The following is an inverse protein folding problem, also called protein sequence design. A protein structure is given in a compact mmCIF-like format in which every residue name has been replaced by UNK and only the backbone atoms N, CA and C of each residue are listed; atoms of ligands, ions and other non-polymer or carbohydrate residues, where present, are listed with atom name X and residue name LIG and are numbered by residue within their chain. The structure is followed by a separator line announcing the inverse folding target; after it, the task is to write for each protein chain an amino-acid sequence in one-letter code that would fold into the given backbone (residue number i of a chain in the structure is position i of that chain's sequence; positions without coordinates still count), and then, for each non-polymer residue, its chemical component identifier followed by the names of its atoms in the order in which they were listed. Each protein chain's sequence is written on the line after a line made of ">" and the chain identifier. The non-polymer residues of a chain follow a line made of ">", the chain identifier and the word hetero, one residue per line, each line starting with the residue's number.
data_IF_021790005313
#
_entry.id   IF_021790005313
#
_cell.length_a   1.000
_cell.length_b   1.000
_cell.length_c   1.000
_cell.angle_alpha   90.00
_cell.angle_beta   90.00
_cell.angle_gamma   90.00
#
_symmetry.space_group_name_H-M   'P 1'
#
loop_
_entity.id
_entity.type
_entity.pdbx_description
1 polymer ?
#
# COMPACT_ATOMS: atom_id res chain seq x y z
N UNK A 1 23.99 12.46 -4.94
CA UNK A 1 22.78 12.28 -5.07
C UNK A 1 21.63 12.79 -3.81
N UNK A 2 22.67 13.25 -2.76
CA UNK A 2 22.16 13.67 -1.30
C UNK A 2 22.06 15.42 -1.64
N UNK A 3 23.07 15.74 -1.92
CA UNK A 3 22.86 17.34 -2.74
C UNK A 3 22.34 17.73 -3.53
N UNK A 4 21.76 16.67 -4.64
CA UNK A 4 20.77 17.59 -5.89
C UNK A 4 18.89 17.13 -5.12
N UNK A 5 18.65 16.10 -4.53
CA UNK A 5 17.32 15.47 -3.21
C UNK A 5 17.46 17.26 -2.72
N UNK A 6 18.67 17.75 -1.90
CA UNK A 6 18.24 18.64 -1.02
C UNK A 6 17.98 20.28 -2.04
N UNK A 7 18.71 20.36 -2.66
CA UNK A 7 18.75 21.26 -3.91
C UNK A 7 17.16 21.22 -4.30
N UNK A 8 17.10 20.42 -4.60
CA UNK A 8 15.64 20.16 -5.50
C UNK A 8 14.53 20.48 -4.58
N UNK A 9 14.59 20.15 -3.10
CA UNK A 9 13.45 19.96 -2.11
C UNK A 9 13.41 21.47 -1.60
N UNK A 10 14.99 22.17 -1.45
CA UNK A 10 14.77 23.39 -0.83
C UNK A 10 15.11 24.85 -1.52
N UNK A 11 15.48 24.67 -2.69
CA UNK A 11 15.51 25.82 -3.41
C UNK A 11 14.51 25.84 -4.96
N UNK A 12 14.62 24.72 -5.65
CA UNK A 12 13.88 24.65 -6.49
C UNK A 12 12.43 24.24 -6.92
N UNK A 13 12.08 23.17 -6.27
CA UNK A 13 10.90 22.68 -6.47
C UNK A 13 9.65 22.74 -5.35
N UNK A 14 10.70 22.74 -4.08
CA UNK A 14 10.01 23.06 -2.69
C UNK A 14 9.65 24.20 -2.86
N UNK A 15 10.03 25.53 -3.05
CA UNK A 15 9.51 26.97 -2.54
C UNK A 15 8.25 26.97 -3.99
N UNK A 16 8.61 26.69 -4.48
CA UNK A 16 7.38 26.50 -6.12
C UNK A 16 6.08 25.50 -5.43
N UNK A 17 6.69 24.78 -5.31
CA UNK A 17 5.38 23.60 -4.83
C UNK A 17 4.65 24.38 -3.79
N UNK A 18 5.32 24.90 -2.53
CA UNK A 18 4.74 25.75 -1.57
C UNK A 18 3.68 26.71 -1.24
N UNK A 19 4.40 27.39 -2.42
CA UNK A 19 3.94 28.88 -3.12
C UNK A 19 2.44 28.33 -3.76
N UNK A 20 2.36 27.67 -4.45
CA UNK A 20 1.79 27.12 -5.50
C UNK A 20 -0.03 25.88 -5.02
N UNK A 21 0.70 25.41 -4.21
CA UNK A 21 -0.16 24.36 -3.59
C UNK A 21 -0.78 24.61 -1.91
N UNK A 22 0.43 25.62 -1.32
CA UNK A 22 0.11 25.87 0.10
C UNK A 22 -0.23 24.82 0.58
N UNK A 23 0.54 23.67 1.08
CA UNK A 23 0.55 22.75 1.51
C UNK A 23 0.60 22.88 3.12
N UNK A 24 -0.20 22.06 3.83
CA UNK A 24 -0.36 22.14 5.56
C UNK A 24 0.45 20.55 5.89
N UNK A 25 0.80 20.51 7.33
CA UNK A 25 1.10 19.61 8.04
C UNK A 25 0.33 19.65 9.24
N UNK A 26 -0.10 18.34 9.78
CA UNK A 26 -0.49 18.12 11.23
C UNK A 26 0.13 17.13 11.71
N UNK A 27 0.60 17.24 12.66
CA UNK A 27 1.17 15.50 13.91
C UNK A 27 3.29 15.70 13.29
N UNK A 28 3.60 17.22 12.99
CA UNK A 28 5.01 17.11 12.79
C UNK A 28 5.72 17.15 13.75
N UNK A 29 5.25 16.88 15.15
CA UNK A 29 5.82 16.40 16.26
C UNK A 29 6.39 15.09 16.80
N UNK A 30 5.53 14.53 15.29
CA UNK A 30 5.17 12.91 15.59
C UNK A 30 6.38 12.07 15.07
N UNK A 31 7.21 12.93 14.19
CA UNK A 31 8.01 12.38 13.20
C UNK A 31 9.85 12.32 14.10
N UNK A 32 10.30 11.37 14.16
CA UNK A 32 11.23 11.18 14.63
C UNK A 32 12.82 11.80 14.41
N UNK A 33 13.47 12.35 15.19
CA UNK A 33 14.54 13.48 14.78
C UNK A 33 15.13 12.93 14.21
N UNK A 34 15.45 11.63 14.89
CA UNK A 34 16.80 10.31 13.70
C UNK A 34 16.08 9.19 14.04
N UNK A 35 17.12 7.98 13.60
CA UNK A 35 16.85 6.48 13.83
C UNK A 35 15.42 6.45 12.05
N UNK A 36 15.52 5.04 11.76
CA UNK A 36 14.88 4.50 11.03
C UNK A 36 13.11 4.54 11.59
N UNK A 37 12.50 5.04 10.41
CA UNK A 37 11.02 4.70 10.89
C UNK A 37 10.14 4.18 9.66
N UNK A 38 8.96 3.70 8.92
CA UNK A 38 8.30 3.29 8.28
C UNK A 38 6.87 4.82 8.30
N UNK A 39 6.65 4.99 7.07
CA UNK A 39 5.64 6.36 6.52
C UNK A 39 4.90 5.79 6.29
N UNK A 40 3.86 5.19 6.70
CA UNK A 40 2.42 3.95 6.17
C UNK A 40 1.47 5.45 5.65
N UNK A 41 1.43 5.04 4.56
CA UNK A 41 0.08 5.94 3.79
C UNK A 41 -0.65 5.65 3.08
N UNK A 42 -1.84 6.46 3.34
CA UNK A 42 -2.49 6.39 1.87
C UNK A 42 -2.20 6.28 0.34
N UNK A 43 -2.92 6.17 -0.65
CA UNK A 43 -2.13 6.23 -1.92
C UNK A 43 -3.02 6.64 -2.59
N UNK A 44 -3.79 7.98 -3.06
CA UNK A 44 -4.59 8.47 -3.94
C UNK A 44 -4.08 9.36 -4.94
N UNK A 45 -2.81 9.31 -5.20
CA UNK A 45 -2.71 10.18 -6.40
C UNK A 45 -1.24 10.25 -6.01
N UNK A 46 -0.45 10.21 -7.68
CA UNK A 46 1.01 10.10 -8.42
C UNK A 46 1.47 11.45 -7.35
N UNK A 47 1.16 12.78 -6.84
CA UNK A 47 1.23 13.46 -6.28
C UNK A 47 1.92 13.52 -4.63
N UNK A 48 1.36 12.55 -4.23
CA UNK A 48 1.28 11.91 -3.09
C UNK A 48 2.75 11.83 -2.51
N UNK A 49 3.66 11.25 -3.40
CA UNK A 49 5.22 11.07 -3.55
C UNK A 49 5.80 11.71 -3.79
N UNK A 50 5.36 12.91 -3.86
CA UNK A 50 6.10 14.02 -4.11
C UNK A 50 5.67 14.97 -2.73
N UNK A 51 4.59 15.37 -2.75
CA UNK A 51 4.76 16.05 -1.31
C UNK A 51 4.12 15.47 0.07
N UNK A 52 4.54 14.75 0.33
CA UNK A 52 4.81 13.79 1.61
C UNK A 52 6.17 13.93 1.82
N UNK A 53 7.03 13.42 0.96
CA UNK A 53 8.55 13.85 0.83
C UNK A 53 9.18 15.35 1.15
N UNK A 54 8.32 15.89 0.45
CA UNK A 54 8.45 17.73 0.34
C UNK A 54 8.13 18.37 2.09
N UNK A 55 7.00 17.85 3.16
CA UNK A 55 7.08 18.17 3.85
C UNK A 55 7.27 17.69 5.33
N UNK A 56 8.05 16.51 4.98
CA UNK A 56 8.69 15.81 5.89
C UNK A 56 10.07 16.41 6.40
N UNK A 57 10.90 16.96 7.00
CA UNK A 57 12.00 17.67 7.15
C UNK A 57 12.92 16.71 6.82
N UNK A 58 13.17 15.37 7.55
CA UNK A 58 13.83 14.51 6.75
C UNK A 58 14.00 13.87 5.65
N UNK A 59 15.17 13.20 4.97
CA UNK A 59 15.05 12.17 3.79
C UNK A 59 14.28 11.14 3.46
N UNK A 60 13.33 11.17 3.00
CA UNK A 60 12.35 9.82 3.18
C UNK A 60 12.30 8.82 1.79
N UNK A 61 12.74 7.65 1.54
CA UNK A 61 12.96 7.19 0.64
C UNK A 61 11.52 6.60 0.08
N UNK A 62 11.21 5.94 -1.13
CA UNK A 62 9.88 5.29 -1.63
C UNK A 62 10.30 4.36 -2.46
N UNK A 63 9.79 3.14 -2.50
CA UNK A 63 9.85 1.91 -3.37
C UNK A 63 9.05 2.50 -4.71
N UNK A 64 9.53 2.51 -5.97
CA UNK A 64 9.07 3.14 -6.66
C UNK A 64 9.14 1.89 -7.97
N UNK A 65 8.08 1.78 -8.86
CA UNK A 65 7.91 0.64 -9.89
C UNK A 65 9.23 0.77 -10.93
N UNK A 66 10.15 -0.32 -11.28
CA UNK A 66 11.75 -0.04 -11.88
C UNK A 66 11.11 0.62 -13.36
N UNK A 67 10.12 0.21 -13.74
CA UNK A 67 9.33 1.00 -15.04
C UNK A 67 10.32 1.98 -15.13
N UNK A 68 10.23 2.93 -14.18
CA UNK A 68 10.45 4.39 -14.19
C UNK A 68 11.95 4.82 -14.36
N UNK A 69 13.08 3.42 -14.05
CA UNK A 69 14.33 3.59 -14.23
C UNK A 69 14.90 3.36 -15.40
N UNK A 70 14.17 2.40 -16.07
CA UNK A 70 14.57 1.56 -17.27
C UNK A 70 14.21 1.97 -18.60
N UNK A 71 13.33 3.39 -18.65
CA UNK A 71 13.01 4.04 -19.63
C UNK A 71 14.06 4.14 -20.97
N UNK A 72 13.73 3.84 -21.98
CA UNK A 72 14.98 4.16 -23.03
C UNK A 72 15.15 5.73 -23.83
N UNK A 73 15.96 6.36 -24.01
CA UNK A 73 15.65 7.53 -25.43
C UNK A 73 16.41 8.50 -23.71
N UNK A 74 16.46 9.83 -24.19
CA UNK A 74 16.97 11.35 -23.45
C UNK A 74 15.15 11.02 -22.26
N UNK A 75 14.35 11.02 -22.59
CA UNK A 75 13.66 10.93 -21.76
C UNK A 75 12.91 10.23 -20.52
N UNK A 76 13.72 8.94 -20.97
CA UNK A 76 13.37 7.79 -20.08
C UNK A 76 14.47 7.94 -19.42
N UNK A 77 15.98 8.50 -19.59
CA UNK A 77 16.96 8.76 -18.99
C UNK A 77 16.81 9.99 -18.03
N UNK A 78 16.30 10.78 -18.17
CA UNK A 78 16.08 12.14 -18.04
C UNK A 78 15.31 11.37 -16.30
N UNK A 79 13.95 11.31 -16.73
CA UNK A 79 12.95 10.56 -15.87
C UNK A 79 13.85 9.46 -14.68
N UNK A 80 14.47 8.69 -15.08
CA UNK A 80 15.52 8.01 -14.48
C UNK A 80 16.09 8.43 -13.38
N UNK A 81 17.26 9.10 -13.46
CA UNK A 81 17.94 10.52 -13.19
C UNK A 81 17.03 11.35 -12.01
N UNK A 82 15.64 11.85 -12.01
CA UNK A 82 15.02 12.65 -11.39
C UNK A 82 14.37 11.22 -10.24
N UNK A 83 13.88 10.23 -10.77
CA UNK A 83 13.51 9.54 -9.52
C UNK A 83 14.63 8.89 -8.82
N UNK A 84 15.81 8.75 -8.91
CA UNK A 84 17.51 8.39 -8.25
C UNK A 84 17.56 9.71 -7.68
N UNK A 85 17.50 10.54 -8.01
CA UNK A 85 17.82 12.11 -7.60
C UNK A 85 16.96 12.42 -6.15
N UNK A 86 15.52 12.51 -6.32
CA UNK A 86 14.93 12.28 -5.38
C UNK A 86 14.75 11.37 -4.31
N UNK A 87 16.06 10.29 -4.26
CA UNK A 87 15.84 8.88 -3.36
C UNK A 87 14.79 7.70 -3.73
N UNK A 88 13.99 7.98 -4.73
CA UNK A 88 13.56 6.52 -4.89
C UNK A 88 13.95 5.07 -5.26
N UNK A 89 14.16 4.18 -5.00
CA UNK A 89 14.49 3.25 -5.10
C UNK A 89 13.32 2.13 -6.02
N UNK A 90 14.06 1.67 -7.29
CA UNK A 90 13.34 0.55 -7.77
C UNK A 90 12.72 -0.16 -7.87
N UNK A 91 11.64 -0.67 -7.67
CA UNK A 91 11.50 -2.43 -6.85
C UNK A 91 10.75 -2.84 -8.24
N UNK A 92 11.37 -4.07 -8.70
CA UNK A 92 10.19 -5.19 -9.87
C UNK A 92 9.24 -5.55 -8.73
N UNK A 93 8.08 -5.46 -9.91
CA UNK A 93 6.82 -5.76 -9.08
C UNK A 93 6.02 -6.76 -10.47
N UNK A 94 6.99 -7.41 -11.27
CA UNK A 94 7.30 -8.15 -12.09
C UNK A 94 6.89 -9.51 -11.23
N UNK A 95 6.21 -10.84 -10.78
CA UNK A 95 6.32 -12.01 -11.01
C UNK A 95 6.25 -12.52 -9.25
N UNK A 96 6.17 -13.37 -8.79
CA UNK A 96 5.86 -14.24 -7.84
C UNK A 96 7.07 -13.49 -6.54
N UNK A 97 8.17 -13.61 -6.66
CA UNK A 97 9.20 -12.99 -5.91
C UNK A 97 9.25 -11.20 -5.99
N UNK A 98 8.06 -10.58 -5.84
CA UNK A 98 8.01 -8.92 -6.17
C UNK A 98 8.17 -8.65 -4.86
N UNK A 99 6.99 -9.07 -3.97
CA UNK A 99 6.97 -8.54 -2.32
C UNK A 99 8.14 -8.93 -1.19
N UNK A 100 8.88 -9.64 -1.80
CA UNK A 100 10.25 -10.63 -1.58
C UNK A 100 11.63 -9.07 -1.77
N UNK A 101 11.61 -8.62 -2.80
CA UNK A 101 12.10 -7.83 -3.81
C UNK A 101 12.28 -6.71 -3.10
N UNK A 102 10.78 -6.16 -3.01
CA UNK A 102 10.01 -4.75 -2.10
C UNK A 102 10.30 -5.05 -0.44
N UNK A 103 10.53 -5.90 0.30
CA UNK A 103 10.78 -6.24 1.75
C UNK A 103 12.53 -6.01 1.94
N UNK A 104 13.55 -7.09 0.85
CA UNK A 104 14.91 -6.67 0.96
C UNK A 104 15.20 -5.10 0.59
N UNK A 105 14.36 -4.72 0.10
CA UNK A 105 15.03 -2.47 -0.44
C UNK A 105 14.25 -2.05 0.62
N UNK A 106 13.24 -2.21 1.03
CA UNK A 106 12.64 -1.47 2.51
C UNK A 106 13.43 -1.24 3.70
N UNK A 107 14.13 -2.89 3.64
CA UNK A 107 14.76 -3.43 5.12
C UNK A 107 16.41 -2.66 5.13
N UNK A 108 16.63 -2.39 3.63
CA UNK A 108 17.99 -2.03 3.19
C UNK A 108 18.03 -0.18 3.86
N UNK A 109 16.73 0.48 3.62
CA UNK A 109 16.52 1.70 3.87
C UNK A 109 16.59 2.15 5.33
N UNK A 110 15.75 0.97 5.85
CA UNK A 110 15.51 0.93 7.51
C UNK A 110 16.74 0.53 8.50
N UNK A 111 18.08 -0.17 7.76
CA UNK A 111 18.90 -0.33 8.52
C UNK A 111 20.23 0.31 8.10
N UNK A 112 19.81 1.71 7.12
CA UNK A 112 21.04 3.23 7.36
C UNK A 112 20.14 3.94 7.95
N UNK A 113 19.05 3.69 8.86
CA UNK A 113 18.29 4.74 9.64
C UNK A 113 17.70 6.08 9.17
N UNK A 114 17.46 5.48 7.51
CA UNK A 114 15.98 6.17 6.90
C UNK A 114 14.96 6.27 6.83
N UNK A 115 14.19 7.31 6.81
CA UNK A 115 12.44 7.17 6.26
C UNK A 115 12.10 6.37 5.35
N UNK A 116 11.47 5.13 5.56
CA UNK A 116 10.44 4.72 4.63
C UNK A 116 9.14 5.09 4.46
N UNK A 117 9.10 5.86 3.14
CA UNK A 117 7.55 5.83 2.69
C UNK A 117 6.85 4.49 2.19
N UNK A 118 6.46 4.08 2.43
CA UNK A 118 5.19 2.79 1.84
C UNK A 118 3.25 3.22 1.64
N UNK A 119 3.19 2.46 1.24
CA UNK A 119 1.34 2.39 0.56
C UNK A 119 0.97 0.96 0.67
N UNK A 120 0.70 0.89 2.30
CA UNK A 120 0.18 -0.40 2.46
C UNK A 120 -1.17 -1.14 1.18
N UNK A 121 -1.80 -0.38 0.86
CA UNK A 121 -2.25 -0.54 0.00
C UNK A 121 -1.86 -1.27 -1.48
N UNK A 122 -0.55 -0.90 -1.51
CA UNK A 122 -0.01 -1.70 -2.72
C UNK A 122 -0.33 -0.72 -4.11
N UNK A 123 -1.16 0.05 -4.31
CA UNK A 123 -1.29 0.54 -5.83
C UNK A 123 -2.46 2.33 -5.22
N UNK A 124 -2.91 2.83 -6.33
CA UNK A 124 -3.24 4.56 -5.89
C UNK A 124 -4.58 3.35 -5.66
N UNK A 125 -6.19 4.21 -4.43
CA UNK A 125 -7.02 4.00 -4.58
C UNK A 125 -7.97 4.50 -6.22
N UNK A 126 -8.77 3.98 -6.75
CA UNK A 126 -9.85 4.09 -7.48
C UNK A 126 -10.71 5.29 -7.77
N UNK A 127 -11.04 5.48 -6.78
CA UNK A 127 -12.41 6.13 -5.99
C UNK A 127 -12.46 7.21 -4.83
N UNK A 128 -11.37 7.13 -4.89
CA UNK A 128 -10.63 7.84 -3.28
C UNK A 128 -11.09 7.06 -2.02
N UNK A 129 -11.57 6.12 -1.94
CA UNK A 129 -11.36 5.14 -0.69
C UNK A 129 -10.30 4.50 0.02
N UNK A 130 -10.24 4.09 0.82
CA UNK A 130 -9.07 3.23 1.73
C UNK A 130 -9.44 1.90 1.65
N UNK A 131 -8.48 0.95 1.02
CA UNK A 131 -8.30 -0.15 0.85
C UNK A 131 -7.50 -1.03 1.37
N UNK A 132 -7.83 -2.36 1.78
CA UNK A 132 -7.14 -3.44 2.52
C UNK A 132 -5.60 -3.14 2.38
N UNK A 133 -4.81 -3.27 3.33
CA UNK A 133 -3.78 -2.96 3.61
C UNK A 133 -3.31 -4.79 2.85
N UNK A 134 -2.10 -4.18 2.36
CA UNK A 134 -1.19 -5.61 2.19
C UNK A 134 0.08 -5.67 3.34
N UNK A 135 0.07 -6.81 4.07
CA UNK A 135 1.11 -7.28 4.91
C UNK A 135 2.61 -7.06 5.06
N UNK A 136 2.98 -6.79 3.97
CA UNK A 136 4.42 -6.33 3.90
C UNK A 136 4.61 -4.69 4.78
N UNK A 137 4.17 -3.95 4.96
CA UNK A 137 4.25 -3.21 5.52
C UNK A 137 4.72 -3.58 7.46
N UNK A 138 3.96 -4.56 7.89
CA UNK A 138 3.60 -5.28 9.25
C UNK A 138 4.84 -5.84 9.30
N UNK A 139 5.60 -7.08 7.93
CA UNK A 139 6.89 -7.63 7.92
C UNK A 139 8.00 -6.64 7.79
N UNK A 140 7.76 -5.39 7.31
CA UNK A 140 9.04 -4.72 7.66
C UNK A 140 9.21 -3.95 8.85
N UNK A 141 8.21 -3.56 9.16
CA UNK A 141 8.38 -3.28 10.49
C UNK A 141 8.76 -4.36 11.84
N UNK A 142 8.18 -5.27 11.69
CA UNK A 142 8.82 -6.08 12.69
C UNK A 142 10.65 -6.63 12.40
N UNK A 143 10.20 -6.88 11.20
CA UNK A 143 11.88 -7.20 10.73
C UNK A 143 13.22 -6.15 10.74
N UNK A 144 12.84 -5.15 10.91
CA UNK A 144 13.35 -3.92 10.70
C UNK A 144 13.40 -2.94 11.95
N UNK A 145 12.45 -4.02 12.96
CA UNK A 145 12.43 -3.33 14.50
C UNK A 145 12.18 -1.96 14.66
N UNK A 146 11.26 -1.36 14.19
CA UNK A 146 10.88 0.10 13.58
C UNK A 146 9.24 0.56 13.73
N UNK A 147 9.08 1.34 14.45
CA UNK A 147 8.14 2.26 14.65
C UNK A 147 7.16 2.49 13.47
N UNK A 148 6.14 2.44 12.97
CA UNK A 148 5.26 3.03 12.12
C UNK A 148 3.75 3.82 12.25
N UNK A 149 4.77 4.84 11.05
CA UNK A 149 3.89 6.26 11.30
C UNK A 149 2.78 6.50 10.50
N UNK A 150 1.59 6.20 10.94
CA UNK A 150 0.39 6.46 10.00
C UNK A 150 0.50 7.82 9.03
N UNK A 151 0.29 8.08 7.83
CA UNK A 151 -0.08 9.52 7.47
C UNK A 151 -1.25 9.76 6.60
N UNK A 152 -1.72 9.98 6.57
CA UNK A 152 -3.22 10.50 5.39
C UNK A 152 -2.39 12.09 4.75
N UNK A 153 -2.64 11.79 3.36
CA UNK A 153 -2.71 12.22 1.97
C UNK A 153 -4.06 12.58 2.27
N UNK A 154 -4.06 14.38 2.21
CA UNK A 154 -5.66 14.89 2.30
C UNK A 154 -5.74 15.77 0.98
N UNK A 155 -6.47 15.64 -0.05
CA UNK A 155 -6.76 16.44 -1.13
C UNK A 155 -6.07 16.01 -2.50
N UNK A 156 -5.27 14.97 -2.60
CA UNK A 156 -4.47 14.63 -3.92
C UNK A 156 -5.25 13.75 -4.99
N UNK A 157 -6.30 13.68 -4.55
CA UNK A 157 -7.11 13.17 -5.32
C UNK A 157 -7.84 14.00 -6.07
N UNK A 158 -8.70 14.77 -5.52
CA UNK A 158 -8.47 15.97 -6.07
C UNK A 158 -7.98 16.88 -6.73
N UNK A 159 -6.93 17.49 -6.58
CA UNK A 159 -5.87 17.69 -7.23
C UNK A 159 -5.41 17.46 -8.14
N UNK A 160 -4.90 15.63 -7.96
CA UNK A 160 -4.06 15.05 -9.40
C UNK A 160 -5.17 13.93 -9.62
N UNK A 161 -6.24 13.56 -10.20
CA UNK A 161 -6.93 12.32 -10.00
C UNK A 161 -6.23 11.68 -10.97
N UNK A 162 -6.86 10.14 -11.13
CA UNK A 162 -5.77 9.23 -11.85
C UNK A 162 -5.59 9.16 -13.13
N UNK A 163 -4.99 9.25 -14.09
CA UNK A 163 -4.80 9.76 -15.16
C UNK A 163 -4.42 11.10 -15.44
N UNK A 164 -4.44 11.85 -14.88
CA UNK A 164 -4.50 13.23 -15.18
C UNK A 164 -2.80 13.94 -14.85
N UNK A 165 -2.27 14.34 -15.80
CA UNK A 165 -1.06 14.70 -15.45
C UNK A 165 -0.38 15.89 -15.10
N UNK A 166 -1.08 17.12 -15.01
CA UNK A 166 -1.30 17.80 -14.54
C UNK A 166 -1.82 18.67 -13.17
N UNK A 167 -1.54 18.46 -12.20
CA UNK A 167 -2.60 18.90 -11.06
C UNK A 167 -3.21 20.53 -10.80
N UNK A 168 -4.20 20.48 -10.62
CA UNK A 168 -4.99 21.72 -10.22
C UNK A 168 -4.49 22.09 -9.40
N UNK A 169 -4.25 23.57 -8.80
CA UNK A 169 -3.72 24.30 -7.98
C UNK A 169 -4.89 24.12 -6.58
N UNK A 170 -4.80 23.81 -5.64
CA UNK A 170 -5.36 23.38 -4.70
C UNK A 170 -4.75 23.47 -3.54
N UNK A 171 -5.06 23.55 -2.19
CA UNK A 171 -4.49 22.95 -0.82
C UNK A 171 -4.38 22.02 -1.25
N UNK A 172 -3.38 21.26 -0.16
CA UNK A 172 -2.73 19.57 0.04
C UNK A 172 -2.61 19.86 1.66
N UNK A 173 -2.71 18.55 2.00
CA UNK A 173 -2.50 18.30 3.21
C UNK A 173 -2.38 17.01 3.91
N UNK A 174 -0.77 16.93 4.77
CA UNK A 174 -0.54 15.87 5.15
C UNK A 174 -0.77 15.71 6.60
N UNK A 175 -1.51 14.77 7.29
CA UNK A 175 -2.08 14.23 8.58
C UNK A 175 -0.51 12.79 8.68
N UNK A 176 -0.25 13.29 10.11
CA UNK A 176 1.10 12.35 10.69
C UNK A 176 0.60 11.85 11.94
N UNK A 177 0.07 10.73 12.10
CA UNK A 177 -0.67 10.15 13.28
C UNK A 177 0.85 10.01 14.48
N UNK A 178 0.65 9.37 15.51
CA UNK A 178 1.42 8.80 16.45
C UNK A 178 1.84 7.71 16.23
N UNK A 179 3.54 7.90 16.68
CA UNK A 179 4.11 6.29 16.22
C UNK A 179 3.24 5.20 17.14
N UNK A 180 2.98 4.36 15.97
CA UNK A 180 2.69 2.62 16.36
C UNK A 180 4.04 2.08 16.18
N UNK A 181 4.03 0.88 17.58
CA UNK A 181 5.56 0.15 18.19
C UNK A 181 4.72 -1.04 18.17
N UNK A 182 5.14 -1.89 17.70
CA UNK A 182 4.90 -3.31 17.21
C UNK A 182 6.16 -4.45 18.13
N UNK A 183 7.16 -3.68 18.68
CA UNK A 183 8.11 -4.41 19.69
C UNK A 183 7.04 -5.82 20.84
N UNK A 184 6.23 -5.99 21.03
CA UNK A 184 5.17 -6.58 21.60
C UNK A 184 5.09 -8.05 20.58
N UNK A 185 5.70 -7.98 19.30
CA UNK A 185 5.27 -9.04 18.38
C UNK A 185 6.81 -9.44 17.72
N UNK A 186 7.44 -8.54 18.61
CA UNK A 186 9.18 -9.43 17.90
C UNK A 186 9.71 -11.06 17.92
N UNK A 187 10.15 -11.68 16.90
CA UNK A 187 9.89 -12.66 16.40
C UNK A 187 8.86 -13.36 16.12
N UNK A 188 8.07 -12.64 15.86
CA UNK A 188 6.65 -13.12 15.05
C UNK A 188 6.20 -12.62 13.71
N UNK A 189 7.84 -12.38 12.75
CA UNK A 189 8.23 -12.17 11.33
C UNK A 189 7.65 -12.53 10.26
N UNK A 190 6.94 -14.02 10.70
CA UNK A 190 6.39 -15.19 9.82
C UNK A 190 5.26 -15.71 10.34
N UNK A 191 4.42 -14.87 11.30
CA UNK A 191 3.26 -15.41 11.27
C UNK A 191 2.36 -14.54 10.80
N UNK A 192 1.36 -14.90 10.19
CA UNK A 192 0.59 -14.93 8.98
C UNK A 192 -0.69 -13.72 10.00
N UNK A 193 -0.96 -14.22 11.16
CA UNK A 193 -2.39 -14.05 11.90
C UNK A 193 -2.04 -12.20 12.54
N UNK A 194 -0.06 -12.81 13.04
CA UNK A 194 0.48 -10.88 13.75
C UNK A 194 0.41 -10.12 12.23
N UNK A 195 0.92 -10.52 11.35
CA UNK A 195 1.48 -9.44 10.13
C UNK A 195 0.04 -9.05 10.12
N UNK A 196 -1.45 -10.36 9.73
CA UNK A 196 -2.40 -9.56 9.65
C UNK A 196 -3.26 -8.52 10.27
N UNK A 197 -3.08 -8.94 11.86
CA UNK A 197 -3.46 -8.03 13.03
C UNK A 197 -2.74 -6.22 12.85
N UNK A 198 -1.27 -6.45 12.66
CA UNK A 198 -0.83 -5.39 12.75
C UNK A 198 -0.77 -4.42 11.30
N UNK A 199 -1.26 -4.98 10.39
CA UNK A 199 -1.67 -4.24 9.08
C UNK A 199 -3.17 -3.79 9.23
N UNK A 200 -4.20 -4.09 9.70
CA UNK A 200 -5.35 -4.01 10.20
C UNK A 200 -5.32 -2.58 11.11
N UNK A 201 -4.34 -2.61 12.04
CA UNK A 201 -4.20 -1.68 13.15
C UNK A 201 -3.93 -0.43 12.44
N UNK A 202 -2.71 -0.53 11.33
CA UNK A 202 -1.83 0.55 10.86
C UNK A 202 -3.37 1.21 10.05
N UNK A 203 -4.30 0.21 8.96
CA UNK A 203 -4.97 0.72 8.46
C UNK A 203 -6.25 1.50 8.67
N UNK A 204 -6.71 1.20 9.92
CA UNK A 204 -7.58 1.50 10.96
C UNK A 204 -7.06 3.02 12.06
N UNK A 205 -5.98 3.20 11.76
CA UNK A 205 -5.04 4.60 11.93
C UNK A 205 -5.44 5.44 11.20
N UNK A 206 -4.57 4.73 9.58
CA UNK A 206 -4.96 5.80 8.48
C UNK A 206 -6.41 5.74 8.02
N UNK A 207 -7.33 5.30 8.43
CA UNK A 207 -8.79 5.56 8.28
C UNK A 207 -9.03 6.83 8.66
N UNK A 208 -9.08 6.73 10.61
CA UNK A 208 -9.29 7.64 11.31
C UNK A 208 -8.97 9.02 10.86
N UNK A 209 -7.16 8.99 10.35
CA UNK A 209 -6.25 10.02 9.93
C UNK A 209 -7.16 10.84 8.82
N UNK A 210 -7.49 9.78 7.76
CA UNK A 210 -7.86 10.39 6.13
C UNK A 210 -9.58 10.88 6.40
N UNK A 211 -10.68 10.25 7.51
CA UNK A 211 -11.37 9.79 6.89
C UNK A 211 -12.35 9.43 5.90
N UNK A 212 -11.78 8.32 5.24
CA UNK A 212 -11.61 7.47 3.85
C UNK A 212 -12.78 6.67 4.83
N UNK A 213 -13.75 6.48 3.56
CA UNK A 213 -14.36 5.08 3.46
C UNK A 213 -13.48 3.85 3.41
N UNK A 214 -13.69 2.85 4.64
CA UNK A 214 -12.53 1.79 4.52
C UNK A 214 -13.50 0.76 3.62
N UNK A 215 -13.19 0.08 2.75
CA UNK A 215 -13.34 -0.75 2.17
C UNK A 215 -12.45 -2.26 2.51
N UNK A 216 -12.75 -3.26 3.00
CA UNK A 216 -12.49 -4.67 2.86
C UNK A 216 -12.27 -5.63 1.94
N UNK A 217 -11.08 -4.98 0.98
CA UNK A 217 -11.20 -5.73 -0.41
C UNK A 217 -9.79 -5.08 -1.16
N UNK A 218 -8.58 -5.24 -1.59
CA UNK A 218 -7.91 -5.23 -2.26
C UNK A 218 -7.92 -4.04 -3.61
N UNK A 219 -7.59 -3.00 -3.61
CA UNK A 219 -7.58 -2.29 -3.98
C UNK A 219 -7.57 -2.50 -6.03
N UNK A 220 -6.57 -3.29 -5.28
CA UNK A 220 -6.42 -4.33 -7.14
C UNK A 220 -7.76 -5.09 -7.58
N UNK A 221 -7.93 -5.75 -6.93
CA UNK A 221 -9.55 -6.67 -7.07
C UNK A 221 -11.16 -5.47 -7.52
N UNK A 222 -10.55 -4.10 -7.05
CA UNK A 222 -11.82 -3.27 -7.18
C UNK A 222 -11.64 -2.27 -8.39
N UNK A 223 -9.98 -2.29 -8.73
CA UNK A 223 -10.09 -2.08 -10.30
C UNK A 223 -10.08 -2.79 -11.67
N UNK A 224 -9.82 -4.13 -11.35
CA UNK A 224 -10.33 -5.28 -11.95
C UNK A 224 -11.80 -5.41 -12.26
N UNK A 225 -12.69 -5.41 -11.04
CA UNK A 225 -13.82 -4.67 -10.83
C UNK A 225 -14.87 -3.46 -12.20
N UNK A 226 -13.91 -2.81 -11.76
CA UNK A 226 -14.40 -1.40 -12.25
C UNK A 226 -14.08 -1.56 -13.90
N UNK A 227 -12.53 -2.27 -14.11
CA UNK A 227 -12.32 -2.23 -15.53
C UNK A 227 -13.27 -3.27 -16.35
N UNK A 228 -13.86 -4.21 -15.28
CA UNK A 228 -14.56 -5.24 -16.35
C UNK A 228 -15.96 -4.44 -16.44
N UNK A 229 -16.65 -3.78 -15.10
CA UNK A 229 -18.15 -3.12 -15.85
C UNK A 229 -18.20 -2.00 -16.77
N UNK A 230 -16.98 -1.88 -16.83
CA UNK A 230 -16.82 -0.45 -18.26
C UNK A 230 -16.55 -1.41 -19.45
N UNK A 231 -16.17 -2.17 -19.50
CA UNK A 231 -15.79 -3.27 -20.70
C UNK A 231 -17.21 -4.03 -21.01
N UNK A 232 -17.68 -4.18 -20.17
CA UNK A 232 -19.95 -4.31 -20.47
C UNK A 232 -20.30 -3.65 -20.63
N UNK A 233 -20.56 -2.61 -20.37
CA UNK A 233 -20.93 -1.37 -20.84
C UNK A 233 -20.58 -0.74 -22.13
N UNK A 234 -19.21 -0.57 -22.35
CA UNK A 234 -18.73 -0.43 -23.77
C UNK A 234 -19.29 -1.42 -24.47
N UNK A 235 -19.27 -2.57 -24.80
CA UNK A 235 -20.02 -3.36 -25.46
C UNK A 235 -21.21 -3.36 -25.18
N UNK A 236 -22.40 -3.28 -24.82
CA UNK A 236 -23.86 -2.16 -24.38
C UNK A 236 -23.84 -2.02 -25.22
N UNK A 237 -22.99 -0.45 -25.68
CA UNK A 237 -23.44 0.85 -25.77
C UNK A 237 -22.97 0.51 -27.40
N UNK A 238 -21.85 -0.38 -28.07
CA UNK A 238 -21.85 -0.69 -29.09
C UNK A 238 -22.51 -1.78 -29.92
N UNK A 239 -23.27 -2.75 -29.06
CA UNK A 239 -24.32 -3.27 -29.36
C UNK A 239 -25.44 -3.00 -29.40
N UNK A 240 -25.36 -1.68 -29.16
CA UNK A 240 -27.19 -0.85 -29.19
C UNK A 240 -26.99 0.48 -30.22
N UNK A 241 -25.71 -0.17 -31.04
CA UNK A 241 -25.70 0.99 -32.22
C UNK A 241 -25.49 2.61 -31.78
N UNK A 242 -25.20 3.30 -30.67
CA UNK A 242 -25.13 4.15 -30.28
C UNK A 242 -24.01 5.04 -31.28
N UNK A 243 -24.00 6.07 -31.49
CA UNK A 243 -22.92 6.78 -32.14
C UNK A 243 -21.63 6.75 -31.29
N UNK A 244 -20.52 6.82 -32.19
CA UNK A 244 -19.30 6.46 -31.67
C UNK A 244 -18.80 7.41 -30.77
N UNK A 245 -19.47 8.60 -30.12
CA UNK A 245 -18.80 9.69 -28.67
C UNK A 245 -18.42 8.93 -27.67
N UNK A 246 -19.89 8.21 -26.91
CA UNK A 246 -19.96 7.69 -25.62
C UNK A 246 -19.00 6.47 -25.84
N UNK A 247 -19.07 5.89 -26.69
CA UNK A 247 -17.77 4.89 -26.97
C UNK A 247 -16.41 5.28 -26.54
N UNK A 248 -16.18 6.36 -27.28
CA UNK A 248 -14.94 7.06 -27.12
C UNK A 248 -14.32 7.45 -26.28
N UNK A 249 -15.17 7.95 -25.27
CA UNK A 249 -15.23 8.42 -24.34
C UNK A 249 -14.85 7.69 -23.11
N UNK A 250 -15.55 6.54 -23.57
CA UNK A 250 -15.42 5.35 -21.94
C UNK A 250 -14.12 4.31 -22.75
N UNK A 251 -13.37 4.34 -24.27
CA UNK A 251 -12.34 4.09 -23.88
C UNK A 251 -11.07 4.60 -23.68
N UNK A 252 -11.32 5.84 -24.09
CA UNK A 252 -10.50 7.20 -23.47
C UNK A 252 -10.22 6.83 -21.82
N UNK A 253 -11.33 6.41 -20.92
CA UNK A 253 -11.59 6.78 -19.54
C UNK A 253 -10.63 5.23 -19.08
N UNK A 254 -10.99 4.01 -19.96
CA UNK A 254 -9.88 2.52 -19.91
C UNK A 254 -8.77 2.52 -20.23
N UNK A 255 -8.49 3.36 -21.12
CA UNK A 255 -6.58 3.68 -21.41
C UNK A 255 -6.22 4.61 -20.35
N UNK A 256 -6.83 5.58 -19.95
CA UNK A 256 -6.43 6.04 -18.63
C UNK A 256 -6.21 5.45 -17.25
N UNK A 257 -6.83 4.20 -17.39
CA UNK A 257 -6.87 3.43 -15.95
C UNK A 257 -6.11 2.16 -16.11
N UNK A 258 -5.06 2.43 -17.09
CA UNK A 258 -4.29 1.35 -17.69
C UNK A 258 -2.42 1.77 -17.40
N UNK A 259 -2.57 2.13 -16.09
CA UNK A 259 -1.23 2.22 -14.83
C UNK A 259 -1.45 0.35 -14.50
N UNK A 260 -1.67 -0.47 -15.07
CA UNK A 260 -1.55 -2.05 -14.98
C UNK A 260 -0.86 -2.79 -16.01
N UNK A 261 0.54 -3.66 -15.40
CA UNK A 261 1.28 -4.43 -16.19
C UNK A 261 0.92 -4.48 -17.33
N UNK A 262 1.41 -4.86 -18.85
CA UNK A 262 1.30 -5.75 -19.76
C UNK A 262 1.03 -7.54 -19.15
N UNK A 263 -0.33 -7.63 -19.45
CA UNK A 263 -0.06 -9.34 -19.67
C UNK A 263 0.28 -9.66 -20.42
N UNK A 264 1.64 -10.81 -20.50
CA UNK A 264 2.10 -11.45 -21.58
C UNK A 264 1.06 -12.15 -21.63
N UNK A 265 0.32 -12.81 -22.87
CA UNK A 265 -0.06 -13.76 -23.67
C UNK A 265 0.50 -14.93 -23.27
N UNK A 266 0.40 -15.84 -22.86
CA UNK A 266 1.36 -17.01 -22.76
C UNK A 266 1.59 -17.85 -21.93
N UNK A 267 0.28 -18.55 -21.01
CA UNK A 267 0.84 -19.99 -20.78
C UNK A 267 1.13 -20.27 -19.19
N UNK A 268 -0.10 -21.26 -18.61
CA UNK A 268 0.05 -21.93 -17.34
C UNK A 268 -0.76 -21.93 -16.15
N UNK A 269 -1.96 -22.35 -15.84
CA UNK A 269 -2.79 -22.09 -14.78
C UNK A 269 -1.99 -21.74 -13.38
N UNK A 270 -0.74 -21.88 -13.53
CA UNK A 270 0.70 -22.31 -11.90
C UNK A 270 1.03 -20.84 -11.42
N UNK A 271 0.58 -19.66 -12.09
CA UNK A 271 0.70 -18.27 -11.90
C UNK A 271 -0.19 -17.72 -11.08
N UNK A 272 -1.36 -18.46 -10.75
CA UNK A 272 -2.83 -17.86 -9.99
C UNK A 272 -2.42 -18.11 -8.42
N UNK A 273 -1.07 -19.04 -8.14
CA UNK A 273 -1.24 -19.52 -6.91
C UNK A 273 -0.44 -18.48 -6.14
N UNK A 274 0.27 -17.50 -6.16
CA UNK A 274 1.20 -16.41 -4.99
C UNK A 274 0.00 -15.60 -4.96
N UNK A 275 -0.92 -15.30 -5.59
CA UNK A 275 -1.88 -14.14 -4.40
C UNK A 275 -3.18 -14.39 -3.83
N UNK A 276 -3.07 -15.85 -3.87
CA UNK A 276 -4.22 -16.55 -2.61
C UNK A 276 -4.16 -16.67 -1.71
N UNK A 277 -4.60 -15.50 -0.56
CA UNK A 277 -4.58 -15.44 0.71
C UNK A 277 -5.80 -16.50 0.27
N UNK A 278 -5.46 -17.63 1.65
CA UNK A 278 -5.82 -18.79 2.14
C UNK A 278 -7.14 -18.58 2.98
N UNK A 279 -7.86 -17.17 2.81
CA UNK A 279 -8.74 -16.78 4.08
C UNK A 279 -10.13 -17.18 3.59
N UNK A 280 -10.31 -18.54 2.82
CA UNK A 280 -12.07 -18.90 2.38
C UNK A 280 -11.37 -20.22 2.71
N UNK A 281 -11.76 -20.48 4.01
CA UNK A 281 -11.79 -21.86 4.71
C UNK A 281 -12.07 -21.80 6.17
N UNK A 282 -12.97 -21.92 6.37
CA UNK A 282 -14.01 -21.77 7.61
C UNK A 282 -15.00 -21.48 7.78
N UNK A 283 -16.06 -21.54 6.80
CA UNK A 283 -17.40 -21.80 6.97
C UNK A 283 -18.01 -22.70 6.57
N UNK A 284 -18.06 -23.94 7.62
CA UNK A 284 -19.50 -24.97 7.54
C UNK A 284 -19.64 -25.50 9.04
N UNK A 285 -20.99 -24.54 9.13
CA UNK A 285 -21.73 -24.98 10.33
C UNK A 285 -22.36 -26.08 10.74
N UNK A 286 -22.88 -26.44 11.93
CA UNK A 286 -22.39 -27.40 13.11
C UNK A 286 -23.72 -28.53 12.09
N UNK A 287 -23.23 -29.64 12.18
CA UNK A 287 -24.07 -31.05 11.90
C UNK A 287 -24.16 -31.65 13.21
N UNK A 288 -25.20 -31.62 13.69
CA UNK A 288 -26.14 -32.09 15.04
C UNK A 288 -25.88 -33.66 14.44
N UNK A 289 -25.17 -34.67 15.24
CA UNK A 289 -26.49 -35.77 15.70
C UNK A 289 -25.70 -36.67 16.78
N UNK A 290 -27.03 -36.94 17.50
CA UNK A 290 -26.90 -37.30 18.88
C UNK A 290 -26.44 -39.30 18.72
N UNK A 291 -26.43 -38.87 20.14
CA UNK A 291 -26.68 -40.40 20.94
C UNK A 291 -25.61 -42.05 20.58
N UNK A 292 -25.32 -42.14 22.07
CA UNK A 292 -25.13 -43.54 22.43
C UNK A 292 -23.96 -43.78 23.74
N UNK A 293 -24.80 -43.60 25.07
CA UNK A 293 -24.66 -44.77 25.76
C UNK A 293 -23.62 -46.08 25.59
N UNK A 294 -22.91 -45.90 26.90
CA UNK A 294 -23.01 -47.37 27.91
C UNK A 294 -21.44 -47.25 28.57
N UNK A 295 -21.53 -47.01 29.86
CA UNK A 295 -22.15 -48.23 30.93
C UNK A 295 -20.25 -48.91 31.66
N UNK A 296 -20.00 -48.89 32.39
CA UNK A 296 -19.46 -49.83 33.30
C UNK A 296 -18.03 -49.46 33.59
N UNK A 297 -17.44 -49.37 34.32
CA UNK A 297 -17.10 -50.41 35.72
C UNK A 297 -15.66 -49.54 36.00
N UNK A 298 -16.05 -49.48 37.22
CA UNK A 298 -15.40 -49.74 38.77
C UNK A 298 -13.73 -49.84 39.24
N UNK A 299 -13.80 -49.40 40.77
CA UNK A 299 -13.36 -49.55 41.57
C UNK A 299 -11.54 -49.43 41.52
N UNK A 300 -11.60 -48.56 42.94
CA UNK A 300 -10.94 -49.07 44.17
C UNK A 300 -9.17 -48.66 43.89
N UNK A 301 -9.32 -47.56 45.07
CA UNK A 301 -8.78 -47.65 46.03
C UNK A 301 -7.12 -47.11 46.74
N UNK A 302 -6.52 -46.27 47.28
CA UNK A 302 -6.10 -46.08 48.52
C UNK A 302 -4.25 -45.49 47.96
N UNK A 303 -3.86 -44.72 48.50
CA UNK A 303 -3.70 -44.24 49.74
C UNK A 303 -2.32 -43.62 50.06
N UNK A 304 -2.71 -42.67 50.67
CA UNK A 304 -1.91 -42.14 51.65
C UNK A 304 -0.33 -41.33 52.14
N UNK A 305 -0.57 -40.47 52.09
CA UNK A 305 0.42 -39.59 53.17
C UNK A 305 1.97 -39.52 52.69
N UNK A 306 2.82 -38.02 52.65
CA UNK A 306 2.50 -37.23 53.72
C UNK A 306 4.29 -36.74 53.90
N UNK A 307 4.55 -35.50 53.68
CA UNK A 307 5.53 -34.69 54.64
C UNK A 307 6.77 -34.96 53.86
N UNK A 308 7.10 -33.55 53.83
CA UNK A 308 8.43 -32.88 53.95
C UNK A 308 8.21 -31.42 53.44
#
# INVERSE_FOLDING_TARGET
>A
VLVFYWVLKTVVLGPILKLLFRPWVEGEENIPDEGAAIFASNHLSFSDSIFLPLMVPRRMTFLAKSDYFTGRGPKGRLTAAFFKGVGQLPVDRSGGRAGEAALRSGLRVLRRGELLGIYPEGTRSPDGRLYRGRTGVARMALEGGVKVMPVAMIGTDKAQPTGKKIPKLMRIGVKIGKPLDFSRYEGMEDDRFVLRSITDEIMYELMLLSGQEYVDMYATSMKDRILAAAKTKARELQEAALPGTAAKELEDALDASDDAPPRRRGTSVDDAAADIDEDTAAEDGPADSAASESADGDASASGRRAAS
#
